data_IF_633222464827
#
_entry.id   IF_633222464827
#
_cell.length_a   1.000
_cell.length_b   1.000
_cell.length_c   1.000
_cell.angle_alpha   90.00
_cell.angle_beta   90.00
_cell.angle_gamma   90.00
#
_symmetry.space_group_name_H-M   'P 1'
#
loop_
_entity.id
_entity.type
_entity.pdbx_description
1 polymer ?
#
# COMPACT_ATOMS: atom_id res chain seq x y z
N UNK A 1 24.71 -35.77 -29.31
CA UNK A 1 25.79 -35.85 -29.26
C UNK A 1 26.19 -35.06 -28.40
N UNK A 2 27.00 -35.54 -26.94
CA UNK A 2 27.20 -34.92 -25.93
C UNK A 2 28.88 -34.98 -25.93
N UNK A 3 29.54 -34.59 -24.72
CA UNK A 3 29.97 -33.37 -24.38
C UNK A 3 31.91 -33.32 -24.55
N UNK A 4 32.35 -32.37 -23.28
CA UNK A 4 32.27 -32.29 -22.29
C UNK A 4 33.92 -30.89 -21.98
N UNK A 5 33.79 -30.81 -20.96
CA UNK A 5 34.78 -30.90 -19.48
C UNK A 5 34.72 -29.44 -18.76
N UNK A 6 34.87 -29.23 -17.58
CA UNK A 6 35.51 -29.92 -16.14
C UNK A 6 37.27 -28.87 -16.35
N UNK A 7 36.96 -27.77 -15.59
CA UNK A 7 38.66 -28.02 -14.57
C UNK A 7 38.70 -27.03 -13.64
N UNK A 8 38.54 -26.99 -12.28
CA UNK A 8 39.30 -27.57 -11.48
C UNK A 8 40.45 -26.60 -11.00
N UNK A 9 40.40 -26.42 -9.88
CA UNK A 9 41.72 -26.27 -8.98
C UNK A 9 42.42 -24.74 -9.22
N UNK A 10 42.66 -23.92 -7.85
CA UNK A 10 43.46 -24.35 -6.48
C UNK A 10 43.67 -23.33 -5.38
N UNK A 11 43.72 -23.86 -4.02
CA UNK A 11 44.07 -23.87 -2.59
C UNK A 11 44.97 -23.52 -2.64
N UNK A 12 45.52 -21.80 -1.83
CA UNK A 12 47.11 -21.72 -1.15
C UNK A 12 46.88 -21.20 0.61
N UNK A 13 46.89 -21.88 0.99
CA UNK A 13 47.14 -21.65 2.28
C UNK A 13 48.46 -21.12 2.82
N UNK A 14 48.65 -19.94 3.44
CA UNK A 14 49.56 -19.53 3.83
C UNK A 14 49.74 -18.93 5.46
N UNK A 15 50.12 -20.41 6.07
CA UNK A 15 50.84 -19.95 7.65
C UNK A 15 51.98 -18.80 7.81
N UNK A 16 51.94 -17.82 8.85
CA UNK A 16 53.09 -17.72 8.94
C UNK A 16 53.24 -17.29 10.65
N UNK A 17 54.08 -17.48 11.53
CA UNK A 17 54.72 -17.66 12.79
C UNK A 17 55.06 -16.45 13.59
N UNK A 18 54.28 -16.60 14.66
CA UNK A 18 55.11 -15.58 15.60
C UNK A 18 56.39 -15.82 16.28
N UNK A 19 56.77 -14.99 16.76
CA UNK A 19 58.26 -15.27 17.78
C UNK A 19 57.52 -14.50 19.26
N UNK A 20 58.32 -15.74 20.37
CA UNK A 20 58.00 -15.11 21.57
C UNK A 20 59.03 -14.33 22.52
N UNK A 21 58.80 -13.28 22.92
CA UNK A 21 59.66 -12.61 24.03
C UNK A 21 59.39 -12.73 25.14
N UNK A 22 60.61 -13.18 25.94
CA UNK A 22 60.60 -13.67 27.51
C UNK A 22 61.31 -12.12 28.05
N UNK A 23 59.82 -12.03 28.99
CA UNK A 23 60.39 -11.20 30.28
C UNK A 23 60.08 -11.39 31.40
N UNK A 24 60.78 -12.01 32.52
CA UNK A 24 60.95 -11.53 33.78
C UNK A 24 59.49 -11.40 34.76
N UNK A 25 59.64 -12.37 35.47
CA UNK A 25 58.83 -12.47 37.17
C UNK A 25 59.34 -11.11 37.95
N UNK A 26 58.41 -10.58 38.73
CA UNK A 26 58.43 -10.20 40.08
C UNK A 26 57.29 -10.45 40.93
N UNK A 27 57.57 -11.37 42.06
CA UNK A 27 57.04 -11.38 42.88
C UNK A 27 56.72 -10.61 43.59
N UNK A 28 54.74 -10.45 43.83
CA UNK A 28 54.27 -9.35 45.15
C UNK A 28 52.79 -9.92 45.08
N UNK A 29 53.39 -10.51 46.81
CA UNK A 29 51.67 -11.72 47.13
C UNK A 29 50.41 -10.23 47.09
N UNK A 30 49.02 -10.60 46.79
CA UNK A 30 48.41 -10.18 47.06
C UNK A 30 47.78 -10.55 48.32
N UNK A 31 47.13 -9.28 48.96
CA UNK A 31 46.31 -8.76 50.23
C UNK A 31 44.67 -9.45 49.96
N UNK A 32 44.22 -10.57 50.71
CA UNK A 32 42.85 -10.66 50.30
C UNK A 32 41.62 -9.17 50.47
N UNK A 33 41.57 -8.86 48.92
CA UNK A 33 40.55 -7.94 48.40
C UNK A 33 39.23 -8.12 48.87
N UNK A 34 38.09 -7.30 49.28
CA UNK A 34 36.71 -7.63 49.49
C UNK A 34 36.04 -8.29 48.05
N UNK A 35 35.70 -9.32 48.34
CA UNK A 35 34.50 -10.05 47.39
C UNK A 35 33.48 -8.76 46.70
N UNK A 36 33.68 -8.04 46.05
CA UNK A 36 32.56 -7.19 45.05
C UNK A 36 31.47 -8.01 44.90
N UNK A 37 30.77 -8.42 45.24
CA UNK A 37 29.46 -9.12 44.55
C UNK A 37 29.16 -8.07 43.23
N UNK A 38 29.75 -8.90 42.16
CA UNK A 38 29.29 -8.27 40.91
C UNK A 38 27.61 -8.41 40.33
N UNK A 39 27.16 -7.49 40.81
CA UNK A 39 25.65 -7.68 40.29
C UNK A 39 25.53 -7.70 38.09
N UNK A 40 25.19 -8.94 38.65
CA UNK A 40 24.85 -9.24 36.91
C UNK A 40 23.85 -7.93 36.86
N UNK A 41 24.62 -7.18 35.89
CA UNK A 41 24.31 -5.89 34.86
C UNK A 41 23.19 -7.18 33.66
N UNK A 42 22.17 -6.19 34.18
CA UNK A 42 20.60 -6.84 33.59
C UNK A 42 21.44 -6.38 31.85
N UNK A 43 20.66 -7.00 31.10
CA UNK A 43 21.31 -6.91 29.32
C UNK A 43 21.14 -5.06 29.18
N UNK A 44 22.31 -5.14 28.55
CA UNK A 44 22.35 -3.92 27.84
C UNK A 44 20.94 -3.10 27.27
N UNK A 45 20.29 -1.38 27.16
CA UNK A 45 18.98 -1.28 26.86
C UNK A 45 19.69 -1.20 25.21
N UNK A 46 18.45 -1.53 24.33
CA UNK A 46 18.36 -0.43 23.11
C UNK A 46 18.88 0.22 22.55
N UNK A 47 20.41 0.25 21.54
CA UNK A 47 20.87 1.25 20.82
C UNK A 47 20.22 1.50 19.49
N UNK A 48 19.63 2.53 19.95
CA UNK A 48 18.97 2.59 18.40
C UNK A 48 19.33 3.93 17.42
N UNK A 49 19.60 3.81 16.15
CA UNK A 49 20.49 4.60 15.35
C UNK A 49 19.65 4.58 13.88
N UNK A 50 19.69 6.03 14.11
CA UNK A 50 18.33 6.08 12.17
C UNK A 50 19.07 7.28 11.70
N UNK A 51 20.20 6.96 10.99
CA UNK A 51 20.49 7.92 9.79
C UNK A 51 19.66 8.49 9.08
N UNK A 52 19.75 10.03 8.93
CA UNK A 52 18.91 10.92 8.23
C UNK A 52 17.31 10.87 8.94
N UNK A 53 17.22 10.21 9.66
CA UNK A 53 16.37 10.51 10.83
C UNK A 53 15.81 12.02 11.12
N UNK A 54 15.05 12.91 11.59
CA UNK A 54 14.78 14.30 12.26
C UNK A 54 14.98 13.80 13.89
N UNK A 55 15.84 14.28 14.85
CA UNK A 55 15.68 13.98 16.11
C UNK A 55 14.75 14.41 16.50
N UNK A 56 14.02 14.37 16.93
CA UNK A 56 12.22 14.37 17.45
C UNK A 56 11.69 12.92 16.96
N UNK A 57 11.82 12.87 15.85
CA UNK A 57 11.43 11.26 15.44
C UNK A 57 12.18 9.90 15.98
N UNK A 58 13.71 10.61 15.88
CA UNK A 58 14.21 9.38 16.70
C UNK A 58 14.16 8.85 17.91
N UNK A 59 13.86 10.56 18.49
CA UNK A 59 13.36 9.93 20.10
C UNK A 59 12.02 9.43 20.27
N UNK A 60 11.38 9.19 19.69
CA UNK A 60 10.21 8.39 19.79
C UNK A 60 10.27 7.14 18.95
N UNK A 61 11.16 6.93 18.35
CA UNK A 61 11.48 5.72 17.57
C UNK A 61 12.54 4.97 18.85
N UNK A 62 13.31 5.58 19.45
CA UNK A 62 14.09 5.15 20.57
C UNK A 62 13.30 4.44 21.89
N UNK A 63 11.75 5.71 22.38
CA UNK A 63 11.44 5.38 23.35
C UNK A 63 10.40 4.07 22.93
N UNK A 64 10.14 4.03 21.57
CA UNK A 64 8.88 2.95 21.33
C UNK A 64 9.92 1.43 21.62
N UNK A 65 11.32 1.46 21.29
CA UNK A 65 12.17 0.17 21.29
C UNK A 65 13.10 0.25 22.28
N UNK A 66 12.39 0.94 23.62
CA UNK A 66 13.05 0.93 24.85
C UNK A 66 11.72 0.08 25.79
N UNK A 67 10.85 0.12 24.85
CA UNK A 67 9.56 0.26 25.95
C UNK A 67 8.79 1.07 26.86
N UNK A 68 9.22 2.33 26.53
CA UNK A 68 8.50 3.80 27.22
C UNK A 68 7.39 4.29 26.46
N UNK A 69 6.82 5.05 27.45
CA UNK A 69 5.24 5.34 26.60
C UNK A 69 5.46 6.20 25.46
N UNK A 70 4.77 6.05 23.73
CA UNK A 70 5.13 6.53 22.93
C UNK A 70 3.56 7.29 23.20
N UNK A 71 3.88 8.86 22.29
CA UNK A 71 2.61 9.20 21.79
C UNK A 71 1.92 8.29 20.62
N UNK A 72 0.78 7.97 20.64
CA UNK A 72 0.27 7.18 19.62
C UNK A 72 -1.54 7.09 19.89
N UNK A 73 -2.04 7.09 18.61
CA UNK A 73 -3.42 6.36 18.66
C UNK A 73 -4.07 5.52 19.46
N UNK A 74 -5.08 5.27 19.55
CA UNK A 74 -5.98 4.37 20.67
C UNK A 74 -5.61 3.17 20.51
N UNK A 75 -5.93 2.55 19.40
CA UNK A 75 -5.97 1.29 19.02
C UNK A 75 -4.54 0.53 18.85
N UNK A 76 -3.01 1.63 18.17
CA UNK A 76 -1.98 1.59 18.35
C UNK A 76 -1.23 1.46 20.01
N UNK A 77 -1.73 2.42 20.70
CA UNK A 77 -1.47 2.09 22.43
C UNK A 77 -1.73 0.63 22.81
N UNK A 78 -3.19 0.44 22.48
CA UNK A 78 -3.75 -1.06 22.90
C UNK A 78 -2.51 -2.43 22.05
N UNK A 79 -2.53 -2.19 20.67
CA UNK A 79 -1.66 -3.45 20.23
C UNK A 79 0.10 -2.83 20.69
N UNK A 80 0.25 -1.93 20.99
CA UNK A 80 1.84 -1.35 22.23
C UNK A 80 1.44 -2.15 23.30
N UNK A 81 0.80 -2.00 23.79
CA UNK A 81 0.64 -2.74 25.50
C UNK A 81 1.30 -3.80 26.22
N UNK A 82 1.61 -5.28 25.50
CA UNK A 82 1.99 -5.93 25.36
C UNK A 82 3.34 -6.38 24.88
N UNK A 83 4.04 -5.05 24.25
CA UNK A 83 5.17 -5.48 23.29
C UNK A 83 6.11 -6.17 24.13
N UNK A 84 7.62 -6.79 23.84
CA UNK A 84 8.33 -6.49 24.20
C UNK A 84 10.09 -5.82 23.84
N UNK A 85 10.53 -5.57 24.71
CA UNK A 85 11.55 -5.02 24.36
C UNK A 85 12.36 -5.54 23.44
N UNK A 86 13.12 -4.83 22.49
CA UNK A 86 14.38 -5.14 21.81
C UNK A 86 15.42 -5.50 22.31
N UNK A 87 16.53 -6.77 22.48
CA UNK A 87 18.19 -6.31 23.02
C UNK A 87 18.74 -6.07 21.55
N UNK A 88 19.87 -5.45 22.26
CA UNK A 88 20.63 -5.17 21.02
C UNK A 88 20.01 -3.96 19.86
N UNK A 89 21.23 -3.70 19.17
CA UNK A 89 21.00 -2.85 18.18
C UNK A 89 20.02 -2.65 17.49
N UNK A 90 19.15 -1.61 17.45
CA UNK A 90 18.39 -1.38 16.22
C UNK A 90 18.70 -0.16 15.25
N UNK A 91 18.73 -0.47 14.02
CA UNK A 91 18.68 0.03 12.90
C UNK A 91 17.32 0.73 12.28
N UNK A 92 17.31 1.75 12.07
CA UNK A 92 16.21 2.28 11.58
C UNK A 92 16.28 2.70 9.90
N UNK A 93 15.88 2.93 9.57
CA UNK A 93 15.84 3.34 7.99
C UNK A 93 14.07 3.80 7.32
N UNK A 94 14.14 5.07 6.93
CA UNK A 94 12.89 5.55 7.01
C UNK A 94 12.72 6.83 5.74
N UNK A 95 11.92 6.89 5.62
CA UNK A 95 11.31 8.88 5.02
C UNK A 95 10.19 9.32 5.30
N UNK A 96 10.92 11.02 5.85
CA UNK A 96 9.60 11.68 6.17
C UNK A 96 9.18 12.43 4.30
N UNK A 97 7.66 12.88 4.73
CA UNK A 97 7.28 13.35 3.88
C UNK A 97 6.34 14.51 4.54
N UNK A 98 5.49 14.63 3.17
CA UNK A 98 3.98 15.42 3.81
C UNK A 98 2.67 14.98 2.90
N UNK A 99 1.80 14.97 3.28
CA UNK A 99 0.79 14.44 2.95
C UNK A 99 -0.43 15.73 3.20
N UNK A 100 -0.68 16.71 2.14
CA UNK A 100 -1.71 17.96 1.99
C UNK A 100 -1.13 18.83 3.26
N UNK A 101 -1.14 18.99 4.25
CA UNK A 101 -0.70 20.10 5.05
C UNK A 101 0.07 19.52 6.21
N UNK A 102 -0.01 17.94 6.60
CA UNK A 102 0.57 17.03 7.49
C UNK A 102 1.83 16.66 6.99
N UNK A 103 2.74 16.83 8.18
CA UNK A 103 4.17 15.75 8.08
C UNK A 103 4.03 14.61 8.29
N UNK A 104 4.39 13.36 7.56
CA UNK A 104 4.42 12.01 7.81
C UNK A 104 5.49 11.55 7.86
N UNK A 105 5.88 10.38 8.15
CA UNK A 105 6.80 9.22 8.45
C UNK A 105 6.77 7.80 8.26
N UNK A 106 7.31 7.22 7.72
CA UNK A 106 7.22 5.75 7.34
C UNK A 106 8.71 5.01 8.01
N UNK A 107 8.96 4.69 9.30
CA UNK A 107 9.92 4.25 10.04
C UNK A 107 10.03 2.63 9.78
N UNK A 108 10.96 2.04 9.17
CA UNK A 108 11.42 0.42 9.09
C UNK A 108 12.71 -0.29 9.86
N UNK A 109 12.27 -1.15 10.47
CA UNK A 109 13.51 -1.79 11.25
C UNK A 109 12.86 -3.31 10.96
N UNK A 110 14.08 -3.84 10.39
CA UNK A 110 13.86 -5.34 9.62
C UNK A 110 12.72 -5.82 9.00
N UNK A 111 11.26 -6.61 9.93
CA UNK A 111 10.25 -6.36 9.55
C UNK A 111 9.58 -5.26 10.00
N UNK A 112 9.44 -4.59 10.90
CA UNK A 112 8.32 -3.51 11.94
C UNK A 112 8.60 -2.25 10.87
N UNK A 113 7.47 -2.27 10.95
CA UNK A 113 6.70 -0.36 10.10
C UNK A 113 6.36 -0.13 10.72
N UNK A 114 6.27 1.31 11.36
CA UNK A 114 5.73 2.44 11.88
C UNK A 114 5.54 3.39 11.13
N UNK A 115 4.41 3.85 11.41
CA UNK A 115 3.47 5.25 10.81
C UNK A 115 3.46 6.00 11.57
N UNK A 116 4.18 7.30 11.51
CA UNK A 116 3.77 8.60 12.28
C UNK A 116 3.33 9.89 11.14
N UNK A 117 2.51 10.45 12.30
CA UNK A 117 1.67 12.05 11.94
C UNK A 117 2.23 12.78 12.62
N UNK A 118 2.69 14.06 12.26
CA UNK A 118 3.47 14.92 13.27
C UNK A 118 2.49 16.32 12.71
N UNK A 119 1.80 16.79 14.56
CA UNK A 119 1.29 17.73 14.28
C UNK A 119 2.04 18.55 15.40
N UNK A 120 1.58 19.05 16.69
CA UNK A 120 3.11 19.55 17.42
C UNK A 120 3.94 18.39 17.59
N UNK A 121 3.63 17.07 17.87
CA UNK A 121 4.96 16.32 18.24
C UNK A 121 4.61 14.75 17.24
N UNK A 122 5.34 13.90 16.85
CA UNK A 122 5.19 12.70 15.95
C UNK A 122 4.38 11.45 17.04
N UNK A 123 3.37 10.94 16.59
CA UNK A 123 2.00 10.31 16.97
C UNK A 123 2.48 8.95 16.18
N UNK A 124 1.75 8.32 16.82
CA UNK A 124 2.19 6.77 16.16
C UNK A 124 0.83 6.27 15.83
N UNK A 125 0.31 6.48 14.33
CA UNK A 125 -0.64 6.30 14.00
C UNK A 125 -0.84 4.74 13.32
N UNK A 126 -0.35 3.91 13.30
CA UNK A 126 -0.28 2.96 12.54
C UNK A 126 1.03 1.65 12.59
N UNK A 127 1.48 0.83 12.54
CA UNK A 127 2.15 -0.23 12.14
C UNK A 127 2.42 -1.67 12.47
N UNK A 128 3.23 -2.27 12.36
CA UNK A 128 3.07 -3.89 12.56
C UNK A 128 4.54 -3.65 13.74
N UNK A 129 4.65 -4.61 14.34
CA UNK A 129 6.24 -4.67 15.09
C UNK A 129 6.65 -6.61 15.25
N UNK A 130 6.82 -7.05 14.57
CA UNK A 130 6.91 -8.57 14.95
C UNK A 130 8.47 -8.42 15.83
N UNK A 131 9.50 -7.90 15.94
CA UNK A 131 10.52 -7.73 16.85
C UNK A 131 10.19 -7.41 18.42
N UNK A 132 9.05 -6.48 18.16
CA UNK A 132 8.69 -6.16 19.71
C UNK A 132 7.67 -7.50 20.01
N UNK A 133 7.53 -8.54 19.25
CA UNK A 133 6.09 -9.35 19.60
C UNK A 133 4.84 -9.27 19.32
N UNK A 134 4.30 -7.99 18.87
CA UNK A 134 3.51 -7.86 18.78
C UNK A 134 2.51 -8.58 17.74
N UNK A 135 1.48 -9.34 17.93
CA UNK A 135 1.26 -10.43 17.05
C UNK A 135 0.70 -10.08 16.09
N UNK A 136 0.01 -8.46 15.97
CA UNK A 136 -1.09 -8.29 14.85
C UNK A 136 -0.67 -7.03 14.29
N UNK A 137 -0.90 -6.77 13.02
CA UNK A 137 -0.51 -5.08 12.60
C UNK A 137 -1.70 -4.23 13.12
N UNK A 138 -1.68 -3.18 13.53
CA UNK A 138 -2.05 -2.34 13.91
C UNK A 138 -3.09 -1.09 13.20
N UNK A 139 -3.99 -1.63 12.35
CA UNK A 139 -4.69 -1.38 11.42
C UNK A 139 -5.66 -1.72 11.18
N UNK A 140 -6.46 -0.64 10.65
CA UNK A 140 -7.86 -0.94 10.34
C UNK A 140 -8.66 -1.82 9.17
N UNK A 141 -9.17 -2.34 9.04
CA UNK A 141 -9.61 -2.92 7.75
C UNK A 141 -10.13 -1.76 7.12
N UNK A 142 -10.00 -1.18 5.89
CA UNK A 142 -10.73 -0.42 5.53
C UNK A 142 -11.52 -0.74 3.48
N UNK A 143 -12.26 -0.43 3.52
CA UNK A 143 -13.05 -0.41 1.72
C UNK A 143 -13.36 0.64 1.56
N UNK A 144 -12.17 1.33 0.40
CA UNK A 144 -11.96 2.46 0.15
C UNK A 144 -12.37 2.62 -1.77
N UNK A 145 -13.45 3.49 -2.14
CA UNK A 145 -13.88 3.52 -3.20
C UNK A 145 -13.09 4.34 -4.52
N UNK A 146 -12.23 3.58 -4.85
CA UNK A 146 -10.78 4.32 -5.89
C UNK A 146 -12.11 4.61 -7.22
N UNK A 147 -11.77 6.44 -7.12
CA UNK A 147 -11.90 6.56 -8.66
C UNK A 147 -11.02 7.28 -9.31
N UNK A 148 -12.10 6.95 -10.72
CA UNK A 148 -11.06 7.48 -11.91
C UNK A 148 -12.01 8.46 -12.62
N UNK A 149 -11.72 9.94 -12.50
CA UNK A 149 -12.81 10.84 -13.27
C UNK A 149 -12.00 11.01 -14.43
N UNK A 150 -12.73 11.14 -15.36
CA UNK A 150 -12.41 11.52 -16.64
C UNK A 150 -11.81 13.19 -17.15
N UNK A 151 -12.19 13.67 -15.61
CA UNK A 151 -11.60 15.24 -15.58
C UNK A 151 -9.92 15.47 -16.79
N UNK A 152 -10.33 16.41 -17.23
CA UNK A 152 -8.84 16.87 -18.29
C UNK A 152 -8.76 18.44 -17.26
N UNK A 153 -7.53 18.60 -17.47
CA UNK A 153 -6.76 19.48 -17.10
C UNK A 153 -7.72 21.22 -18.18
N UNK A 154 -7.85 21.99 -17.19
CA UNK A 154 -8.29 22.11 -16.26
C UNK A 154 -9.54 22.10 -15.00
N UNK A 155 -10.08 21.01 -15.89
CA UNK A 155 -11.43 20.93 -14.96
C UNK A 155 -11.04 19.80 -13.45
N UNK A 156 -12.19 19.81 -12.65
CA UNK A 156 -12.00 20.07 -11.32
C UNK A 156 -12.34 17.96 -11.54
N UNK A 157 -11.75 17.40 -10.84
CA UNK A 157 -12.07 16.09 -10.65
C UNK A 157 -13.08 15.73 -9.97
N UNK A 158 -13.55 16.49 -9.32
CA UNK A 158 -15.20 16.22 -8.29
C UNK A 158 -16.50 16.54 -9.07
N UNK A 159 -16.06 17.25 -10.52
CA UNK A 159 -17.11 17.84 -11.28
C UNK A 159 -17.11 17.38 -13.10
N UNK A 160 -16.76 15.75 -12.86
CA UNK A 160 -16.78 15.38 -13.75
C UNK A 160 -17.26 13.78 -13.76
N UNK A 161 -17.61 12.66 -14.35
CA UNK A 161 -17.84 11.43 -14.47
C UNK A 161 -16.69 10.74 -14.03
N UNK A 162 -16.98 9.73 -12.96
CA UNK A 162 -16.39 9.06 -12.21
C UNK A 162 -16.85 7.68 -13.80
N UNK A 163 -15.35 7.48 -14.28
CA UNK A 163 -15.30 6.50 -15.45
C UNK A 163 -14.45 5.18 -14.92
N UNK A 164 -13.78 5.63 -13.99
CA UNK A 164 -13.53 3.82 -13.34
C UNK A 164 -13.99 3.56 -11.61
N UNK A 165 -14.38 3.06 -11.39
CA UNK A 165 -14.83 3.03 -9.94
C UNK A 165 -14.52 1.47 -9.38
N UNK A 166 -13.95 1.50 -8.57
CA UNK A 166 -13.37 0.05 -7.78
C UNK A 166 -13.61 0.28 -5.83
N UNK A 167 -14.46 -0.72 -5.97
CA UNK A 167 -14.17 -0.96 -4.37
C UNK A 167 -12.74 -1.71 -4.03
N UNK A 168 -12.24 -1.13 -3.08
CA UNK A 168 -10.64 -1.94 -3.12
C UNK A 168 -10.77 -1.80 -1.41
N UNK A 169 -10.47 -3.15 -1.10
CA UNK A 169 -10.43 -3.89 0.30
C UNK A 169 -9.14 -4.94 1.03
N UNK A 170 -8.89 -4.66 1.45
CA UNK A 170 -7.40 -5.74 2.70
C UNK A 170 -8.29 -6.12 3.84
N UNK A 171 -8.16 -7.36 4.16
CA UNK A 171 -8.25 -7.56 5.55
C UNK A 171 -7.30 -7.75 6.38
N UNK A 172 -7.36 -7.72 7.65
CA UNK A 172 -6.29 -8.23 8.51
C UNK A 172 -5.48 -9.18 8.45
N UNK A 173 -5.53 -10.26 7.46
CA UNK A 173 -5.08 -11.48 7.20
C UNK A 173 -4.03 -11.14 6.03
N UNK A 174 -4.44 -9.73 5.45
CA UNK A 174 -3.88 -9.47 4.19
C UNK A 174 -4.28 -9.89 2.97
N UNK A 175 -5.64 -10.88 3.26
CA UNK A 175 -6.06 -11.15 1.70
C UNK A 175 -7.16 -9.66 1.34
N UNK A 176 -7.16 -9.57 -0.13
CA UNK A 176 -7.87 -8.20 -0.28
C UNK A 176 -8.76 -8.52 -1.79
N UNK A 177 -9.55 -7.79 -2.05
CA UNK A 177 -10.53 -7.27 -3.39
C UNK A 177 -10.28 -6.33 -3.79
N UNK A 178 -10.32 -5.98 -5.20
CA UNK A 178 -10.61 -5.69 -6.00
C UNK A 178 -11.31 -5.38 -6.88
N UNK A 179 -13.26 -4.33 -6.55
CA UNK A 179 -14.37 -5.07 -7.41
C UNK A 179 -14.35 -3.69 -7.85
N UNK A 180 -14.56 -4.43 -9.69
CA UNK A 180 -14.60 -3.26 -10.88
C UNK A 180 -16.43 -3.12 -10.73
N UNK A 181 -16.91 -1.73 -10.79
CA UNK A 181 -18.09 -1.67 -11.08
C UNK A 181 -18.48 -1.06 -12.65
N UNK A 182 -19.33 -1.57 -13.24
CA UNK A 182 -19.31 -0.90 -14.44
C UNK A 182 -20.26 0.61 -14.84
N UNK A 183 -19.43 1.57 -15.23
CA UNK A 183 -20.17 3.01 -15.14
C UNK A 183 -21.18 3.22 -15.47
N UNK A 184 -21.33 2.11 -16.48
CA UNK A 184 -23.13 2.20 -17.18
C UNK A 184 -24.01 1.44 -16.19
N UNK A 185 -23.72 1.85 -14.94
CA UNK A 185 -24.86 0.82 -14.17
C UNK A 185 -25.87 1.49 -13.77
N UNK A 186 -26.90 1.06 -13.89
CA UNK A 186 -28.64 1.75 -13.82
C UNK A 186 -28.58 1.53 -12.47
N UNK A 187 -28.27 2.75 -11.57
CA UNK A 187 -29.06 2.55 -10.25
C UNK A 187 -29.74 3.94 -9.96
N UNK A 188 -30.41 3.79 -8.42
CA UNK A 188 -30.89 4.91 -7.72
C UNK A 188 -29.81 5.89 -7.18
N UNK A 189 -30.22 6.91 -7.68
CA UNK A 189 -29.18 7.87 -7.35
C UNK A 189 -29.57 8.60 -6.02
N UNK A 190 -28.76 8.61 -4.67
CA UNK A 190 -28.95 10.56 -4.04
C UNK A 190 -30.00 11.48 -4.65
N UNK A 191 -31.21 11.18 -3.98
CA UNK A 191 -32.24 12.17 -4.23
C UNK A 191 -33.57 11.57 -5.08
N UNK A 192 -33.32 10.15 -5.08
CA UNK A 192 -35.08 9.80 -5.57
C UNK A 192 -34.58 9.34 -7.01
N UNK A 193 -33.70 9.92 -8.19
CA UNK A 193 -33.64 9.94 -9.10
C UNK A 193 -32.93 8.66 -9.92
N UNK A 194 -33.02 7.52 -10.78
CA UNK A 194 -32.29 6.75 -11.39
C UNK A 194 -31.19 7.29 -12.62
N UNK A 195 -30.31 6.94 -12.74
CA UNK A 195 -29.10 7.30 -13.49
C UNK A 195 -28.24 6.51 -13.88
N UNK A 196 -27.22 6.46 -14.73
CA UNK A 196 -26.09 5.48 -14.88
C UNK A 196 -24.88 6.13 -13.76
N UNK A 197 -24.54 5.18 -12.78
CA UNK A 197 -23.69 5.43 -11.97
C UNK A 197 -22.61 6.51 -11.60
N UNK A 198 -21.81 6.29 -12.88
CA UNK A 198 -21.11 8.10 -13.20
C UNK A 198 -21.32 8.87 -13.01
N UNK A 199 -22.87 9.30 -13.24
CA UNK A 199 -23.03 10.46 -13.39
C UNK A 199 -23.22 11.29 -11.28
N UNK A 200 -22.84 10.11 -10.73
CA UNK A 200 -23.01 10.28 -9.17
C UNK A 200 -22.32 11.74 -9.03
N UNK A 201 -20.81 11.24 -9.49
CA UNK A 201 -19.95 12.00 -9.32
C UNK A 201 -20.15 13.75 -9.47
N UNK A 202 -20.77 13.29 -10.65
CA UNK A 202 -21.39 14.99 -11.31
C UNK A 202 -22.10 15.65 -10.22
N UNK A 203 -23.11 14.82 -10.30
CA UNK A 203 -24.33 15.56 -9.47
C UNK A 203 -24.18 15.94 -8.00
N UNK A 204 -23.49 14.57 -7.34
CA UNK A 204 -22.99 14.81 -5.79
C UNK A 204 -21.51 15.01 -5.42
N UNK A 205 -21.08 15.27 -6.12
CA UNK A 205 -19.82 15.15 -6.10
C UNK A 205 -18.54 13.29 -5.74
N UNK A 206 -17.86 13.98 -4.84
CA UNK A 206 -17.14 12.63 -4.64
C UNK A 206 -18.21 11.84 -3.39
N UNK A 207 -18.54 12.50 -2.44
CA UNK A 207 -19.78 11.85 -1.49
C UNK A 207 -20.81 11.15 -1.74
N UNK A 208 -21.65 12.07 -3.04
CA UNK A 208 -22.64 11.48 -3.70
C UNK A 208 -22.27 10.21 -4.41
N UNK A 209 -20.90 10.06 -5.36
CA UNK A 209 -20.76 8.77 -5.77
C UNK A 209 -20.38 7.65 -4.72
N UNK A 210 -19.66 8.28 -3.42
CA UNK A 210 -19.65 7.16 -2.40
C UNK A 210 -21.08 6.83 -1.85
N UNK A 211 -22.09 7.65 -1.99
CA UNK A 211 -23.54 7.16 -1.56
C UNK A 211 -23.79 6.04 -2.76
N UNK A 212 -24.42 6.45 -3.98
CA UNK A 212 -24.73 5.50 -4.90
C UNK A 212 -23.90 3.94 -4.93
N UNK A 213 -22.57 3.98 -4.82
CA UNK A 213 -22.32 2.79 -5.12
C UNK A 213 -22.42 2.13 -3.49
N UNK A 214 -22.30 2.45 -2.10
CA UNK A 214 -22.64 2.50 -0.75
C UNK A 214 -24.26 1.58 -1.32
N UNK A 215 -25.41 2.57 -2.03
CA UNK A 215 -26.61 1.79 -1.78
C UNK A 215 -26.63 0.79 -3.08
N UNK A 216 -26.23 1.12 -3.87
CA UNK A 216 -26.60 -0.12 -4.70
C UNK A 216 -25.86 -1.28 -4.42
N UNK A 217 -24.89 -1.42 -3.96
CA UNK A 217 -23.72 -2.37 -3.83
C UNK A 217 -24.04 -3.03 -2.05
N UNK A 218 -24.73 -2.20 -1.15
CA UNK A 218 -24.67 -2.57 0.26
C UNK A 218 -23.28 -2.63 0.99
N UNK A 219 -22.18 -2.40 0.63
CA UNK A 219 -20.96 -2.27 1.15
C UNK A 219 -20.38 -1.05 1.67
N UNK A 220 -20.22 -0.91 3.10
CA UNK A 220 -20.14 -0.24 3.89
C UNK A 220 -18.35 0.56 3.53
N UNK A 221 -18.55 1.65 2.59
CA UNK A 221 -17.58 2.71 1.90
C UNK A 221 -16.79 3.36 3.07
N UNK A 222 -15.89 3.10 3.15
CA UNK A 222 -15.28 3.77 4.38
C UNK A 222 -14.21 4.93 4.64
N UNK A 223 -14.58 5.64 2.78
CA UNK A 223 -13.99 6.77 2.39
C UNK A 223 -13.79 6.44 0.76
N UNK A 224 -12.99 7.66 -0.25
CA UNK A 224 -12.74 7.28 -1.34
C UNK A 224 -11.29 8.12 -1.70
N UNK A 225 -10.60 7.45 -2.66
CA UNK A 225 -9.61 8.13 -3.25
C UNK A 225 -10.01 8.20 -4.56
N UNK A 226 -9.66 9.79 -4.97
CA UNK A 226 -10.22 10.21 -6.46
C UNK A 226 -9.06 11.06 -7.36
N UNK A 227 -8.87 10.59 -8.49
CA UNK A 227 -7.85 10.90 -9.56
C UNK A 227 -8.47 11.20 -11.09
N UNK A 228 -7.42 12.44 -11.65
CA UNK A 228 -7.92 12.29 -13.03
C UNK A 228 -6.97 11.94 -13.90
N UNK A 229 -6.85 12.32 -15.42
CA UNK A 229 -5.98 11.66 -15.99
C UNK A 229 -4.50 11.95 -15.76
N UNK A 230 -4.40 13.17 -15.45
CA UNK A 230 -2.87 13.56 -15.05
C UNK A 230 -2.66 13.30 -14.11
N UNK A 231 -3.09 13.15 -12.45
CA UNK A 231 -2.90 12.45 -11.51
C UNK A 231 -2.95 10.76 -11.51
N UNK A 232 -3.51 10.03 -12.58
CA UNK A 232 -3.09 8.82 -12.99
C UNK A 232 -1.85 8.86 -13.60
N UNK A 233 -1.68 9.56 -14.21
CA UNK A 233 0.15 9.86 -15.08
C UNK A 233 0.91 9.84 -14.24
N UNK A 234 0.79 10.73 -13.27
CA UNK A 234 2.02 11.01 -12.41
C UNK A 234 1.99 9.82 -11.30
N UNK A 235 1.22 9.06 -11.18
CA UNK A 235 1.21 8.25 -9.60
C UNK A 235 1.86 6.90 -10.29
N UNK A 236 1.77 6.95 -11.64
CA UNK A 236 2.42 6.05 -12.73
C UNK A 236 3.71 6.06 -12.39
N UNK A 237 4.55 7.02 -12.60
CA UNK A 237 5.21 7.67 -13.14
C UNK A 237 6.19 7.26 -11.65
N UNK A 238 5.56 7.73 -10.88
CA UNK A 238 6.48 8.20 -9.22
C UNK A 238 6.46 5.93 -9.06
N UNK A 239 6.17 5.37 -9.18
CA UNK A 239 6.19 3.80 -9.16
C UNK A 239 7.37 3.23 -10.50
N UNK A 240 7.62 4.25 -10.90
CA UNK A 240 8.72 3.86 -11.98
C UNK A 240 7.87 3.02 -13.40
N UNK A 241 6.76 3.47 -13.40
CA UNK A 241 6.09 2.19 -14.48
C UNK A 241 5.57 1.31 -13.39
N UNK A 242 4.86 -0.05 -14.45
CA UNK A 242 3.81 -0.89 -13.52
C UNK A 242 4.02 -2.00 -14.45
N UNK A 243 3.98 -3.09 -14.17
CA UNK A 243 4.30 -4.28 -14.78
C UNK A 243 3.00 -4.73 -14.71
N UNK A 244 2.82 -5.18 -16.31
CA UNK A 244 1.13 -5.91 -16.12
C UNK A 244 1.41 -7.25 -17.23
N UNK A 245 0.58 -8.32 -17.28
CA UNK A 245 0.52 -9.53 -17.64
C UNK A 245 -0.78 -9.31 -18.84
N UNK A 246 -0.59 -9.55 -20.21
CA UNK A 246 -1.82 -9.38 -21.01
C UNK A 246 -1.94 -11.05 -21.49
N UNK A 247 -3.19 -11.50 -21.62
CA UNK A 247 -3.30 -12.90 -22.38
C UNK A 247 -3.08 -12.64 -24.19
N UNK A 248 -3.36 -11.38 -24.30
CA UNK A 248 -3.68 -10.88 -25.79
C UNK A 248 -3.02 -9.99 -26.37
N UNK A 249 -2.60 -9.37 -27.06
CA UNK A 249 -2.46 -7.83 -27.58
C UNK A 249 -3.43 -7.09 -27.70
N UNK A 250 -3.32 -5.87 -27.44
CA UNK A 250 -4.11 -4.85 -27.11
C UNK A 250 -3.75 -3.36 -27.84
N UNK A 251 -4.50 -2.85 -28.98
CA UNK A 251 -4.11 -1.69 -29.55
C UNK A 251 -4.97 -0.56 -29.08
N UNK A 252 -4.62 0.36 -28.97
CA UNK A 252 -5.15 2.04 -28.62
C UNK A 252 -6.36 2.20 -30.05
N UNK A 253 -7.22 2.94 -30.02
CA UNK A 253 -8.12 3.78 -31.39
C UNK A 253 -7.34 4.38 -31.77
N UNK A 254 -6.23 4.81 -31.62
CA UNK A 254 -5.42 5.42 -32.21
C UNK A 254 -3.98 4.89 -33.04
N UNK A 255 -4.42 3.62 -32.84
CA UNK A 255 -3.89 2.47 -34.03
C UNK A 255 -2.28 2.04 -32.94
N UNK A 256 -1.72 2.63 -31.75
CA UNK A 256 -0.37 2.06 -31.35
C UNK A 256 -0.85 0.90 -31.13
N UNK A 257 0.32 0.06 -30.48
CA UNK A 257 0.34 -0.83 -29.42
C UNK A 257 0.22 -0.66 -27.81
N UNK A 258 -0.39 -0.76 -27.47
CA UNK A 258 -0.64 -0.55 -25.72
C UNK A 258 0.16 -2.03 -25.03
N UNK A 259 -0.43 -2.84 -25.43
CA UNK A 259 0.38 -4.26 -24.25
C UNK A 259 0.75 -5.36 -25.51
N UNK A 260 1.35 -6.32 -25.30
CA UNK A 260 1.81 -7.65 -26.20
C UNK A 260 1.42 -8.73 -25.04
N UNK A 261 0.95 -9.90 -26.04
CA UNK A 261 0.90 -11.33 -25.05
C UNK A 261 2.39 -11.50 -23.93
N UNK A 262 2.03 -11.87 -22.96
CA UNK A 262 3.06 -11.94 -22.21
C UNK A 262 3.56 -10.75 -21.02
N UNK A 263 4.36 -10.70 -20.53
CA UNK A 263 4.58 -9.38 -19.76
C UNK A 263 5.04 -8.51 -20.08
N UNK A 264 4.41 -7.29 -19.59
CA UNK A 264 4.59 -5.98 -20.15
C UNK A 264 4.90 -4.84 -19.19
N UNK A 265 5.76 -3.79 -19.68
CA UNK A 265 6.06 -2.99 -18.71
C UNK A 265 5.53 -1.55 -19.04
N UNK A 266 4.80 -1.23 -18.60
CA UNK A 266 3.88 0.39 -19.06
C UNK A 266 4.29 1.44 -18.32
N UNK A 267 4.74 2.12 -18.77
CA UNK A 267 4.77 3.58 -18.45
C UNK A 267 3.34 4.23 -18.22
N UNK A 268 3.40 5.57 -18.13
CA UNK A 268 2.47 6.37 -17.95
C UNK A 268 1.37 6.86 -19.06
N UNK A 269 1.74 6.93 -19.92
CA UNK A 269 0.86 6.75 -21.43
C UNK A 269 0.45 5.43 -21.65
N UNK A 270 0.98 4.50 -21.79
CA UNK A 270 0.69 3.13 -21.87
C UNK A 270 -0.35 2.59 -20.78
N UNK A 271 -0.38 3.20 -19.66
CA UNK A 271 -0.77 2.30 -18.83
C UNK A 271 -2.32 3.22 -18.83
N UNK A 272 -2.31 4.80 -19.01
CA UNK A 272 -3.61 5.35 -19.07
C UNK A 272 -4.13 4.99 -20.33
N UNK A 273 -3.39 4.53 -21.69
CA UNK A 273 -4.37 4.09 -23.02
C UNK A 273 -5.11 2.65 -22.33
N UNK A 274 -4.33 2.03 -21.70
CA UNK A 274 -5.04 0.32 -21.35
C UNK A 274 -6.13 0.56 -20.48
N UNK A 275 -6.21 1.75 -19.26
CA UNK A 275 -7.06 1.96 -18.45
C UNK A 275 -8.57 2.39 -18.84
N UNK A 276 -8.27 3.08 -20.14
CA UNK A 276 -9.25 3.81 -21.18
C UNK A 276 -9.53 3.22 -22.47
N UNK A 277 -9.08 1.92 -22.75
CA UNK A 277 -9.24 0.78 -23.77
C UNK A 277 -10.60 -0.02 -23.72
N UNK A 278 -11.45 -0.14 -24.39
CA UNK A 278 -12.72 -0.46 -24.86
C UNK A 278 -13.21 -1.10 -25.98
N UNK A 279 -12.94 -0.45 -26.80
CA UNK A 279 -12.84 -0.44 -28.10
C UNK A 279 -12.66 -2.03 -28.86
N UNK A 280 -11.44 -1.96 -28.57
CA UNK A 280 -10.52 -3.19 -28.85
C UNK A 280 -10.66 -4.26 -28.33
N UNK A 281 -11.71 -4.46 -26.71
CA UNK A 281 -12.22 -5.54 -25.92
C UNK A 281 -13.43 -6.47 -26.57
N UNK A 282 -13.37 -7.72 -26.47
CA UNK A 282 -14.49 -8.62 -26.60
C UNK A 282 -15.77 -8.19 -26.02
N UNK A 283 -15.18 -7.77 -24.74
CA UNK A 283 -16.40 -7.36 -23.21
C UNK A 283 -16.93 -6.31 -23.35
N UNK A 284 -16.01 -4.87 -23.89
CA UNK A 284 -16.32 -3.61 -24.07
C UNK A 284 -16.10 -3.08 -22.67
N UNK A 285 -16.96 -2.40 -22.18
CA UNK A 285 -16.95 -1.39 -20.92
C UNK A 285 -16.27 -2.47 -19.23
N UNK A 286 -16.93 -3.80 -19.24
CA UNK A 286 -16.65 -4.34 -18.71
C UNK A 286 -15.05 -5.15 -18.63
N UNK A 287 -14.91 -5.37 -19.58
CA UNK A 287 -12.89 -5.80 -20.22
C UNK A 287 -12.10 -4.79 -19.42
N UNK A 288 -12.96 -3.29 -19.63
CA UNK A 288 -12.08 -2.00 -19.57
C UNK A 288 -12.12 -1.75 -17.94
N UNK A 289 -12.81 -2.15 -17.02
CA UNK A 289 -12.83 -2.50 -15.87
C UNK A 289 -12.22 -3.44 -15.13
N UNK A 290 -12.03 -4.61 -16.05
CA UNK A 290 -11.21 -5.65 -15.23
C UNK A 290 -9.54 -5.04 -15.34
N UNK A 291 -9.22 -4.54 -16.66
CA UNK A 291 -8.16 -3.74 -17.06
C UNK A 291 -7.63 -2.39 -15.66
N UNK A 292 -8.43 -1.86 -15.80
CA UNK A 292 -8.26 -0.65 -14.31
C UNK A 292 -8.19 -1.47 -13.33
N UNK A 293 -8.72 -2.52 -12.87
CA UNK A 293 -8.53 -2.95 -11.44
C UNK A 293 -7.01 -4.09 -11.46
N UNK A 294 -6.65 -4.46 -12.49
CA UNK A 294 -5.06 -5.21 -12.65
C UNK A 294 -4.18 -4.36 -12.82
N UNK A 295 -4.99 -3.00 -13.26
CA UNK A 295 -3.62 -1.90 -13.00
C UNK A 295 -3.55 -1.39 -11.79
N UNK A 296 -4.67 -1.07 -10.65
CA UNK A 296 -4.57 -0.94 -9.46
C UNK A 296 -3.57 -2.39 -8.64
N UNK A 297 -4.31 -3.33 -9.09
CA UNK A 297 -2.82 -3.73 -8.31
C UNK A 297 -1.62 -4.40 -8.91
N UNK A 298 -1.43 -4.16 -10.57
CA UNK A 298 -0.02 -4.18 -10.45
C UNK A 298 0.56 -2.88 -9.86
N UNK A 299 0.16 -1.54 -9.64
CA UNK A 299 0.50 -0.30 -8.73
C UNK A 299 0.70 -0.87 -7.14
N UNK A 300 -0.03 -0.94 -7.00
CA UNK A 300 0.17 -1.92 -5.71
C UNK A 300 1.32 -3.06 -5.10
N UNK A 301 1.53 -3.77 -6.22
CA UNK A 301 3.07 -4.32 -6.62
C UNK A 301 4.11 -3.72 -6.76
N UNK A 302 3.91 -3.00 -7.31
CA UNK A 302 4.90 -2.19 -7.66
C UNK A 302 5.37 -1.13 -6.37
N UNK A 303 4.35 -1.14 -5.89
CA UNK A 303 4.78 0.32 -4.30
C UNK A 303 5.30 -1.06 -3.31
N UNK A 304 4.88 -2.21 -3.27
CA UNK A 304 5.43 -3.03 -2.74
C UNK A 304 7.03 -3.44 -3.03
N UNK A 305 7.86 -3.17 -3.98
CA UNK A 305 8.88 -3.50 -4.09
C UNK A 305 9.98 -2.09 -3.91
N UNK A 306 9.31 -1.25 -4.24
CA UNK A 306 9.90 0.13 -3.45
C UNK A 306 10.34 -0.10 -2.11
N UNK A 307 10.08 -1.07 -1.06
CA UNK A 307 9.71 -0.90 0.17
C UNK A 307 8.96 -0.13 0.83
N UNK A 308 8.55 -0.48 2.26
CA UNK A 308 8.00 0.44 3.62
C UNK A 308 8.77 1.73 3.26
N UNK A 309 9.77 1.49 3.64
CA UNK A 309 10.47 2.70 4.10
C UNK A 309 10.11 3.76 3.34
N UNK A 310 9.59 3.77 2.04
CA UNK A 310 10.03 4.54 0.67
C UNK A 310 8.19 5.78 1.22
N UNK A 311 7.59 5.03 1.69
CA UNK A 311 6.00 5.17 1.61
C UNK A 311 5.90 6.68 2.28
N UNK A 312 5.90 7.30 2.89
CA UNK A 312 5.85 8.91 3.21
C UNK A 312 6.45 9.69 2.26
N UNK A 313 7.66 9.08 1.26
CA UNK A 313 8.65 10.38 -0.32
C UNK A 313 7.45 9.61 -0.95
N UNK A 314 6.43 8.63 -1.52
CA UNK A 314 5.92 8.38 -1.94
C UNK A 314 4.55 8.84 -2.49
N UNK A 315 3.87 8.82 -1.04
CA UNK A 315 2.53 9.57 -0.97
C UNK A 315 2.91 11.28 -0.96
N UNK A 316 3.69 11.53 -0.50
CA UNK A 316 4.19 13.19 -0.58
C UNK A 316 4.04 13.73 -2.44
N UNK A 317 4.80 12.92 -3.37
CA UNK A 317 4.55 12.41 -4.62
C UNK A 317 3.39 12.64 -5.14
N UNK A 318 2.38 11.64 -4.67
CA UNK A 318 1.21 11.34 -5.69
C UNK A 318 0.02 12.39 -4.09
N UNK A 319 0.42 13.24 -3.74
CA UNK A 319 -0.51 13.94 -2.72
C UNK A 319 -1.07 15.17 -3.59
N UNK A 320 -0.50 16.25 -4.57
CA UNK A 320 -0.84 17.11 -5.39
C UNK A 320 -2.41 16.66 -6.10
N UNK A 321 -2.03 15.43 -6.49
CA UNK A 321 -2.61 14.67 -7.91
C UNK A 321 -3.71 13.48 -7.41
N UNK A 322 -4.06 13.56 -5.96
CA UNK A 322 -5.46 12.92 -4.99
C UNK A 322 -6.24 13.50 -4.13
N UNK A 323 -7.63 13.93 -4.21
CA UNK A 323 -8.71 14.02 -3.53
C UNK A 323 -8.93 12.85 -2.84
N UNK A 324 -9.34 13.21 -1.42
CA UNK A 324 -9.61 12.10 -0.39
C UNK A 324 -10.34 12.54 0.39
N UNK A 325 -11.47 11.96 1.25
CA UNK A 325 -11.76 12.74 2.30
C UNK A 325 -11.42 11.45 3.72
N UNK A 326 -10.45 10.97 3.63
CA UNK A 326 -9.81 9.44 4.24
C UNK A 326 -8.94 11.16 5.20
N UNK A 327 -8.67 10.65 6.24
CA UNK A 327 -7.80 11.28 7.12
C UNK A 327 -6.41 10.69 6.93
N UNK A 328 -5.22 11.28 7.53
CA UNK A 328 -3.65 11.84 7.45
C UNK A 328 -3.39 10.01 8.05
N UNK A 329 -4.18 9.73 8.98
CA UNK A 329 -3.99 7.96 9.24
C UNK A 329 -4.23 7.09 8.57
N UNK A 330 -5.52 7.27 8.07
CA UNK A 330 -6.28 5.94 7.23
C UNK A 330 -5.56 6.05 6.23
N UNK A 331 -5.30 7.21 5.36
CA UNK A 331 -4.35 6.96 4.34
C UNK A 331 -2.95 6.54 4.35
N UNK A 332 -2.27 6.70 5.95
CA UNK A 332 -0.95 5.61 6.43
C UNK A 332 -1.18 4.58 6.30
N UNK A 333 -2.46 4.67 6.91
CA UNK A 333 -2.89 2.76 7.52
C UNK A 333 -3.69 1.91 6.06
N UNK A 334 -4.29 2.77 4.81
CA UNK A 334 -4.50 2.09 3.79
C UNK A 334 -3.62 1.63 3.16
N UNK A 335 -2.26 3.13 2.65
CA UNK A 335 -1.19 2.06 1.90
C UNK A 335 -0.62 1.24 2.50
N UNK A 336 -0.37 1.06 4.18
CA UNK A 336 0.46 0.45 4.94
C UNK A 336 0.12 -1.26 4.53
N UNK A 337 -1.40 -1.48 4.79
CA UNK A 337 -2.28 -2.89 4.52
C UNK A 337 -2.24 -2.88 3.13
N UNK A 338 -2.55 -2.77 2.41
CA UNK A 338 -1.98 -2.90 0.88
C UNK A 338 -0.75 -3.75 0.52
N UNK A 339 0.24 -2.84 1.37
CA UNK A 339 2.14 -2.96 1.47
C UNK A 339 2.06 -4.25 1.75
N UNK A 340 1.55 -4.52 3.08
CA UNK A 340 1.55 -6.01 4.15
C UNK A 340 0.28 -6.61 3.26
N UNK A 341 -0.07 -7.03 2.54
CA UNK A 341 -1.17 -7.66 1.93
C UNK A 341 -0.37 -9.05 0.83
N UNK A 342 -0.59 -9.93 0.72
CA UNK A 342 -0.07 -10.73 -0.17
C UNK A 342 -0.70 -10.78 -1.74
N UNK A 343 -0.04 -10.01 -2.66
CA UNK A 343 -0.47 -9.72 -3.46
C UNK A 343 -0.83 -10.70 -4.75
N UNK A 344 -0.43 -12.08 -3.90
CA UNK A 344 -1.26 -13.10 -4.79
C UNK A 344 -2.47 -13.45 -4.40
N UNK A 345 -2.88 -13.20 -3.58
CA UNK A 345 -4.25 -13.11 -2.56
C UNK A 345 -5.16 -11.89 -2.37
N UNK A 346 -4.93 -11.04 -3.66
CA UNK A 346 -5.56 -9.83 -3.84
C UNK A 346 -6.56 -10.05 -4.96
N UNK A 347 -7.39 -10.30 -5.28
CA UNK A 347 -8.26 -11.02 -6.61
C UNK A 347 -9.09 -9.84 -7.00
N UNK A 348 -8.97 -9.55 -8.44
CA UNK A 348 -9.51 -8.39 -9.00
C UNK A 348 -11.14 -9.22 -9.62
N UNK A 349 -11.80 -8.54 -9.49
CA UNK A 349 -13.36 -8.94 -10.53
C UNK A 349 -13.94 -7.43 -10.75
N UNK A 350 -14.91 -7.86 -11.94
CA UNK A 350 -15.74 -7.14 -12.25
C UNK A 350 -17.07 -7.37 -11.80
N UNK A 351 -18.43 -6.99 -11.07
CA UNK A 351 -19.60 -6.89 -10.74
C UNK A 351 -19.98 -7.29 -12.19
N UNK A 352 -20.79 -8.49 -12.42
CA UNK A 352 -21.77 -8.90 -13.11
C UNK A 352 -23.02 -8.03 -13.53
N UNK A 353 -23.19 -8.57 -14.80
CA UNK A 353 -24.72 -7.17 -14.96
C UNK A 353 -25.00 -7.88 -16.53
N UNK A 354 -26.29 -7.47 -16.95
CA UNK A 354 -27.01 -7.47 -18.12
C UNK A 354 -27.03 -6.17 -18.86
N UNK A 355 -26.93 -6.30 -19.91
CA UNK A 355 -27.13 -5.02 -21.06
C UNK A 355 -28.64 -4.77 -20.96
N UNK A 356 -28.98 -3.51 -20.85
CA UNK A 356 -30.29 -3.46 -21.37
C UNK A 356 -30.53 -1.81 -21.93
N UNK A 357 -31.45 -0.98 -22.22
CA UNK A 357 -31.63 -0.05 -22.76
C UNK A 357 -32.49 0.71 -21.73
N UNK A 358 -32.31 1.95 -20.65
CA UNK A 358 -33.61 2.65 -20.44
C UNK A 358 -33.12 4.12 -20.57
N UNK A 359 -34.56 4.74 -20.74
CA UNK A 359 -34.40 6.04 -21.29
C UNK A 359 -33.88 6.51 -22.57
N UNK A 360 -33.85 5.93 -23.15
CA UNK A 360 -32.99 5.67 -24.89
C UNK A 360 -31.49 5.54 -24.81
N UNK A 361 -30.74 5.27 -23.49
CA UNK A 361 -29.30 5.20 -23.33
C UNK A 361 -29.11 3.60 -23.19
N UNK A 362 -27.72 3.17 -23.77
CA UNK A 362 -27.51 1.30 -23.00
C UNK A 362 -26.91 1.40 -22.06
N UNK A 363 -27.43 0.62 -20.88
CA UNK A 363 -27.82 0.17 -19.55
C UNK A 363 -26.84 -1.19 -19.01
N UNK A 364 -26.04 -0.90 -17.86
CA UNK A 364 -25.93 -2.60 -16.96
C UNK A 364 -27.23 -2.30 -16.01
N UNK A 365 -27.66 -3.64 -15.86
CA UNK A 365 -28.60 -3.61 -14.95
C UNK A 365 -27.86 -4.89 -14.18
N UNK A 366 -27.82 -4.24 -12.97
CA UNK A 366 -27.21 -5.16 -11.80
C UNK A 366 -28.29 -6.54 -11.12
N UNK A 367 -28.14 -7.57 -11.18
CA UNK A 367 -29.05 -8.73 -10.57
C UNK A 367 -28.50 -9.38 -9.71
N UNK A 368 -28.96 -10.66 -9.27
CA UNK A 368 -27.98 -11.12 -8.14
C UNK A 368 -27.04 -11.83 -8.22
N UNK A 369 -26.27 -12.03 -9.38
CA UNK A 369 -25.02 -12.16 -9.44
C UNK A 369 -23.93 -11.29 -8.87
N UNK A 370 -24.48 -10.00 -9.42
CA UNK A 370 -23.86 -8.74 -8.63
C UNK A 370 -24.07 -8.45 -7.16
N UNK A 371 -24.76 -9.13 -6.49
CA UNK A 371 -25.10 -8.68 -5.29
C UNK A 371 -24.41 -9.88 -4.83
N UNK A 372 -24.27 -10.88 -5.18
CA UNK A 372 -23.13 -11.67 -4.52
C UNK A 372 -21.99 -11.36 -4.57
N UNK A 373 -21.15 -10.76 -5.51
CA UNK A 373 -20.36 -10.31 -5.78
C UNK A 373 -19.91 -9.25 -4.82
N UNK A 374 -20.80 -7.92 -4.84
CA UNK A 374 -20.58 -7.37 -3.51
C UNK A 374 -21.04 -7.65 -1.60
N UNK A 375 -21.71 -9.12 -1.33
CA UNK A 375 -21.49 -9.43 -0.47
C UNK A 375 -20.42 -10.43 -0.05
N UNK A 376 -19.43 -10.32 -1.20
CA UNK A 376 -18.42 -11.37 -1.17
C UNK A 376 -17.09 -10.39 -0.42
N UNK A 377 -17.04 -8.93 -0.86
CA UNK A 377 -16.31 -8.01 -0.66
C UNK A 377 -16.41 -7.69 0.31
N UNK A 378 -17.66 -7.48 1.51
CA UNK A 378 -18.44 -6.65 2.26
C UNK A 378 -17.31 -6.54 3.76
N UNK A 379 -16.58 -7.50 3.85
CA UNK A 379 -15.51 -7.48 4.71
C UNK A 379 -13.54 -7.19 4.33
N UNK A 380 -13.80 -6.54 3.00
CA UNK A 380 -12.48 -6.05 2.43
C UNK A 380 -11.98 -6.96 1.35
N UNK A 381 -11.96 -8.55 1.71
CA UNK A 381 -11.73 -9.22 0.55
C UNK A 381 -12.51 -10.11 -0.67
N UNK A 382 -12.03 -10.80 -1.44
CA UNK A 382 -12.52 -11.50 -2.05
C UNK A 382 -12.89 -12.98 -2.03
N UNK A 383 -13.78 -13.90 -1.95
CA UNK A 383 -13.71 -15.53 -1.48
C UNK A 383 -12.46 -15.98 -2.38
N UNK A 384 -12.77 -17.33 -1.77
CA UNK A 384 -11.35 -18.25 -2.56
C UNK A 384 -12.37 -19.11 -3.66
#
# INVERSE_FOLDING_TARGET
MRPPFLHRRSVLLGMFAAPFGLAACSTDKPRPGVSGTATKGGPAPARVQGPGLPADLLDVMTTLYRGGTVPAERGVKAALSARKTVRGPVRLTGTTGTWKSSRIATVVHDKDVTLLVKDKRWTVVGGWWPSLKVARPAFRTMRVLAIGSDARNPQPVEKCRGDALHIVGVDAKGVGGIVGIPRDSWVAMPGGSTAKINAALVLGGARGQVAAVSQASGVPIDGYVITGFKGFRAMVSSLGGIVFVANRAIRSVEGFQIVKPGTNRLDAKHALALARERKHLSNGDFGRSANQGAIIKAGMVMAQKLGPARLASLLTRMSPYLATDLTVAEVLNLCASLYLSDAARVRNTVVPGSLATRDRQSVVLLGAAARSTFRDIRDGRLGT
#
